data_IF_809627260806
#
_entry.id   IF_809627260806
#
_cell.length_a   1.000
_cell.length_b   1.000
_cell.length_c   1.000
_cell.angle_alpha   90.00
_cell.angle_beta   90.00
_cell.angle_gamma   90.00
#
_symmetry.space_group_name_H-M   'P 1'
#
loop_
_entity.id
_entity.type
_entity.pdbx_description
1 polymer ?
#
# COMPACT_ATOMS: atom_id res chain seq x y z
N UNK A 1 -53.19 24.32 35.82
CA UNK A 1 -53.51 23.02 34.48
C UNK A 1 -53.72 24.31 33.37
N UNK A 2 -52.64 23.15 32.31
CA UNK A 2 -52.31 22.80 31.08
C UNK A 2 -52.29 24.56 30.53
N UNK A 3 -50.58 24.24 29.60
CA UNK A 3 -50.16 23.84 28.74
C UNK A 3 -48.74 24.12 27.73
N UNK A 4 -47.73 22.71 28.01
CA UNK A 4 -46.84 23.35 27.51
C UNK A 4 -46.55 22.47 26.17
N UNK A 5 -45.74 23.67 25.59
CA UNK A 5 -44.41 23.26 24.19
C UNK A 5 -45.38 23.32 23.03
N UNK A 6 -44.97 23.92 22.17
CA UNK A 6 -44.19 23.40 20.92
C UNK A 6 -42.81 24.26 20.36
N UNK A 7 -42.30 23.76 20.36
CA UNK A 7 -40.96 23.95 19.47
C UNK A 7 -40.81 23.50 18.28
N UNK A 8 -41.00 24.41 17.29
CA UNK A 8 -40.68 24.09 15.80
C UNK A 8 -39.33 24.40 15.26
N UNK A 9 -38.18 23.04 15.63
CA UNK A 9 -37.02 23.60 15.01
C UNK A 9 -37.54 23.58 13.18
N UNK A 10 -36.73 24.28 12.94
CA UNK A 10 -36.36 24.62 11.37
C UNK A 10 -35.12 23.61 10.89
N UNK A 11 -35.28 22.62 10.39
CA UNK A 11 -34.15 21.81 9.52
C UNK A 11 -33.35 22.55 8.70
N UNK A 12 -31.97 22.57 9.49
CA UNK A 12 -30.62 23.23 8.64
C UNK A 12 -30.21 22.00 7.99
N UNK A 13 -30.91 21.22 7.06
CA UNK A 13 -30.28 21.03 6.09
C UNK A 13 -28.72 21.02 5.36
N UNK A 14 -27.91 20.74 6.30
CA UNK A 14 -26.71 20.51 6.00
C UNK A 14 -26.49 20.34 4.36
N UNK A 15 -26.20 20.81 3.08
CA UNK A 15 -26.14 20.00 2.12
C UNK A 15 -24.20 19.83 1.99
N UNK A 16 -23.81 18.84 2.85
CA UNK A 16 -22.09 18.35 2.67
C UNK A 16 -21.96 17.85 1.26
N UNK A 17 -21.50 19.31 0.42
CA UNK A 17 -20.91 18.91 -1.02
C UNK A 17 -20.19 17.42 -0.71
N UNK A 18 -20.36 16.21 -1.45
CA UNK A 18 -19.74 15.34 -1.23
C UNK A 18 -17.98 15.32 -1.50
N UNK A 19 -17.72 15.11 -0.15
CA UNK A 19 -15.82 15.70 -0.64
C UNK A 19 -15.60 14.42 -1.38
N UNK A 20 -15.13 14.24 -2.79
CA UNK A 20 -14.51 13.23 -3.70
C UNK A 20 -13.41 13.32 -3.04
N UNK A 21 -12.60 12.15 -1.84
CA UNK A 21 -11.64 11.78 -1.57
C UNK A 21 -11.47 10.32 -2.50
N UNK A 22 -10.83 10.85 -3.76
CA UNK A 22 -9.48 9.59 -4.14
C UNK A 22 -8.92 9.50 -2.84
N UNK A 23 -9.22 8.82 -2.30
CA UNK A 23 -8.24 8.32 -0.95
C UNK A 23 -7.37 7.63 -1.94
N UNK A 24 -6.37 7.58 -2.54
CA UNK A 24 -5.56 6.46 -3.01
C UNK A 24 -5.40 5.47 -2.26
N UNK A 25 -5.70 4.18 -2.20
CA UNK A 25 -5.99 3.44 -1.42
C UNK A 25 -4.62 2.64 -0.72
N UNK A 26 -4.30 2.95 0.45
CA UNK A 26 -3.46 2.54 1.33
C UNK A 26 -3.80 0.72 1.45
N UNK A 27 -3.48 0.37 0.71
CA UNK A 27 -3.43 -0.98 0.40
C UNK A 27 -2.56 -1.72 1.59
N UNK A 28 -3.46 -2.43 2.63
CA UNK A 28 -2.45 -2.74 3.72
C UNK A 28 -2.72 -4.52 3.32
N UNK A 29 -1.32 -4.73 2.50
CA UNK A 29 -0.84 -5.93 2.76
C UNK A 29 -0.58 -6.51 4.29
N UNK A 30 -0.43 -7.73 4.61
CA UNK A 30 -0.50 -8.06 5.79
C UNK A 30 0.81 -8.40 6.05
N UNK A 31 1.91 -7.72 6.93
CA UNK A 31 3.11 -8.14 7.16
C UNK A 31 3.31 -9.91 7.48
N UNK A 32 4.27 -10.52 6.54
CA UNK A 32 4.67 -11.65 6.54
C UNK A 32 5.40 -12.24 7.77
N UNK A 33 5.18 -13.16 8.30
CA UNK A 33 5.40 -13.93 9.85
C UNK A 33 5.85 -15.07 9.23
N UNK A 34 5.78 -15.67 8.02
CA UNK A 34 6.14 -17.42 8.03
C UNK A 34 5.15 -18.21 8.48
N UNK A 35 4.08 -17.35 9.37
CA UNK A 35 2.72 -18.44 9.42
C UNK A 35 1.74 -18.66 8.41
N UNK A 36 1.38 -16.91 7.43
CA UNK A 36 0.50 -16.86 6.45
C UNK A 36 0.83 -17.62 5.22
N UNK A 37 -0.25 -17.96 4.44
CA UNK A 37 -0.55 -18.33 3.17
C UNK A 37 1.35 -17.96 2.24
N UNK A 38 2.62 -18.02 2.33
CA UNK A 38 3.11 -17.13 1.11
C UNK A 38 2.90 -16.97 -0.15
N UNK A 39 2.16 -17.89 -0.93
CA UNK A 39 2.00 -17.66 -2.10
C UNK A 39 0.41 -16.04 -2.13
N UNK A 40 -0.23 -16.78 -1.46
CA UNK A 40 -0.96 -15.39 -0.84
C UNK A 40 -0.65 -14.10 -0.90
N UNK A 41 0.53 -14.26 0.20
CA UNK A 41 0.93 -13.05 0.57
C UNK A 41 1.81 -12.03 -0.59
N UNK A 42 2.94 -13.36 -1.46
CA UNK A 42 3.49 -12.80 -2.59
C UNK A 42 2.61 -12.04 -3.76
N UNK A 43 0.92 -12.74 -4.20
CA UNK A 43 0.50 -12.02 -4.71
C UNK A 43 -0.10 -10.88 -4.38
N UNK A 44 -0.30 -10.53 -3.40
CA UNK A 44 -0.72 -9.15 -2.47
C UNK A 44 0.46 -7.93 -2.72
N UNK A 45 1.52 -8.39 -2.60
CA UNK A 45 2.91 -8.19 -2.62
C UNK A 45 3.19 -7.34 -4.15
N UNK A 46 3.22 -8.32 -5.20
CA UNK A 46 3.10 -8.44 -6.48
C UNK A 46 2.00 -7.23 -6.79
N UNK A 47 0.56 -7.64 -6.73
CA UNK A 47 -0.61 -6.07 -6.42
C UNK A 47 0.66 -5.09 -6.30
N UNK A 48 0.47 -4.63 -5.36
CA UNK A 48 0.93 -3.01 -4.57
C UNK A 48 1.97 -2.22 -5.67
N UNK A 49 3.35 -3.62 -5.73
CA UNK A 49 4.20 -3.26 -7.14
C UNK A 49 3.99 -2.72 -7.96
N UNK A 50 2.84 -3.61 -8.83
CA UNK A 50 2.00 -3.16 -9.80
C UNK A 50 1.56 -1.69 -9.89
N UNK A 51 0.66 -1.40 -8.63
CA UNK A 51 -0.01 -0.10 -8.79
C UNK A 51 0.65 0.69 -8.32
N UNK A 52 2.74 0.84 -7.69
CA UNK A 52 3.01 1.56 -7.75
C UNK A 52 4.32 1.66 -9.09
N UNK A 53 4.05 0.91 -10.23
CA UNK A 53 5.19 0.84 -11.61
C UNK A 53 6.08 0.55 -10.90
N UNK A 54 6.28 -0.39 -9.98
CA UNK A 54 7.46 -1.42 -9.41
C UNK A 54 7.80 -2.76 -10.06
N UNK A 55 6.75 -3.06 -10.32
CA UNK A 55 7.03 -4.81 -10.38
C UNK A 55 8.44 -4.89 -11.80
N UNK A 56 8.38 -3.96 -12.25
CA UNK A 56 9.62 -4.10 -13.61
C UNK A 56 10.78 -4.94 -12.72
N UNK A 57 10.81 -4.43 -11.09
CA UNK A 57 12.00 -4.36 -10.52
C UNK A 57 12.49 -6.67 -10.36
N UNK A 58 10.81 -6.87 -10.44
CA UNK A 58 11.06 -8.15 -9.97
C UNK A 58 11.45 -9.09 -11.63
N UNK A 59 11.54 -8.64 -12.63
CA UNK A 59 12.09 -9.53 -14.10
C UNK A 59 13.43 -9.41 -13.73
N UNK A 60 14.22 -8.02 -13.79
CA UNK A 60 15.88 -8.15 -13.87
C UNK A 60 15.62 -6.77 -14.87
N UNK A 61 16.92 -6.12 -14.87
CA UNK A 61 16.57 -4.30 -16.15
C UNK A 61 17.12 -4.85 -17.23
N UNK A 62 15.94 -4.12 -18.17
CA UNK A 62 15.76 -3.80 -19.32
C UNK A 62 16.92 -3.24 -19.93
N UNK A 63 17.33 -3.48 -21.15
CA UNK A 63 18.70 -2.89 -22.16
C UNK A 63 18.59 -1.83 -22.37
N UNK A 64 17.33 -0.98 -22.62
CA UNK A 64 17.34 0.44 -22.98
C UNK A 64 16.86 1.34 -21.59
N UNK A 65 16.65 0.74 -20.67
CA UNK A 65 17.04 1.53 -19.08
C UNK A 65 17.89 1.58 -18.46
N UNK A 66 17.99 3.50 -18.26
CA UNK A 66 19.89 3.74 -17.60
C UNK A 66 19.88 3.23 -16.27
N UNK A 67 20.92 2.82 -15.74
CA UNK A 67 21.59 2.13 -14.30
C UNK A 67 20.67 2.74 -13.41
N UNK A 68 20.62 4.13 -13.38
CA UNK A 68 20.06 5.18 -11.95
C UNK A 68 18.83 4.89 -12.04
N UNK A 69 17.92 4.63 -13.31
CA UNK A 69 16.29 4.62 -13.16
C UNK A 69 16.21 2.94 -12.68
N UNK A 70 17.01 2.50 -12.99
CA UNK A 70 16.62 0.98 -12.35
C UNK A 70 16.93 0.52 -11.28
N UNK A 71 18.10 1.17 -10.86
CA UNK A 71 18.59 1.15 -9.46
C UNK A 71 17.42 2.22 -8.49
N UNK A 72 16.90 3.02 -9.33
CA UNK A 72 15.69 3.70 -8.38
C UNK A 72 14.01 2.73 -8.26
N UNK A 73 13.95 2.10 -9.23
CA UNK A 73 12.81 1.00 -9.50
C UNK A 73 13.01 0.04 -8.35
N UNK A 74 14.34 -0.56 -8.64
CA UNK A 74 14.31 -1.62 -7.67
C UNK A 74 14.99 -1.20 -6.28
N UNK A 75 15.31 -0.37 -5.80
CA UNK A 75 15.66 0.45 -4.15
C UNK A 75 14.32 0.62 -3.90
N UNK A 76 12.98 1.26 -4.73
CA UNK A 76 11.71 1.44 -4.14
C UNK A 76 10.83 0.07 -4.04
N UNK A 77 11.08 -1.17 -4.84
CA UNK A 77 10.58 -2.50 -4.61
C UNK A 77 11.04 -3.17 -3.54
N UNK A 78 12.13 -3.29 -3.49
CA UNK A 78 12.65 -3.68 -2.15
C UNK A 78 12.79 -3.29 -1.23
N UNK A 79 12.05 -1.88 -1.07
CA UNK A 79 11.59 -0.80 -0.08
C UNK A 79 10.08 -1.35 0.33
N UNK A 80 9.24 -1.31 -0.71
CA UNK A 80 7.94 -1.91 -0.27
C UNK A 80 8.14 -3.27 -0.20
N UNK A 81 8.84 -4.36 -0.40
CA UNK A 81 8.96 -5.93 -0.08
C UNK A 81 8.92 -5.45 1.03
N UNK A 82 10.45 -5.09 1.75
CA UNK A 82 10.80 -4.92 2.96
C UNK A 82 9.65 -4.74 4.09
N UNK A 83 8.84 -3.66 3.95
CA UNK A 83 7.62 -2.89 4.23
C UNK A 83 6.53 -4.26 4.42
N UNK A 84 6.22 -4.95 3.49
CA UNK A 84 5.25 -6.02 3.91
C UNK A 84 5.82 -7.26 4.45
N UNK A 85 7.23 -7.11 5.21
CA UNK A 85 7.57 -8.16 5.96
C UNK A 85 7.71 -7.73 7.40
N UNK A 86 7.37 -8.90 8.70
CA UNK A 86 7.56 -8.20 9.85
C UNK A 86 9.09 -7.32 10.44
N UNK A 87 9.31 -8.00 11.69
CA UNK A 87 11.05 -7.14 12.08
C UNK A 87 11.71 -8.49 12.09
N UNK A 88 11.09 -9.44 12.19
CA UNK A 88 12.08 -10.49 12.29
C UNK A 88 12.32 -11.21 10.83
N UNK A 89 11.51 -11.01 10.21
CA UNK A 89 11.80 -11.57 8.85
C UNK A 89 12.51 -10.33 7.90
N UNK A 90 12.40 -9.25 8.00
CA UNK A 90 13.25 -8.31 7.71
C UNK A 90 14.94 -8.21 7.99
N UNK A 91 15.23 -8.85 9.25
CA UNK A 91 16.76 -9.33 9.69
C UNK A 91 17.73 -9.97 8.84
N UNK A 92 16.43 -11.12 8.01
CA UNK A 92 17.24 -11.98 6.86
C UNK A 92 17.28 -11.44 5.67
N UNK A 93 16.92 -10.17 5.46
CA UNK A 93 17.34 -9.89 3.73
C UNK A 93 17.20 -8.04 4.14
N UNK A 94 17.96 -7.98 4.88
CA UNK A 94 18.01 -6.24 4.92
C UNK A 94 19.47 -5.92 4.11
N UNK A 95 20.16 -6.81 4.10
CA UNK A 95 21.26 -6.17 3.21
C UNK A 95 21.06 -6.80 1.93
N UNK A 96 19.76 -7.53 1.14
CA UNK A 96 19.47 -7.45 0.13
C UNK A 96 19.27 -6.33 -0.99
N UNK A 97 19.85 -6.17 -2.07
CA UNK A 97 19.74 -4.93 -3.12
C UNK A 97 18.99 -5.05 -3.93
N UNK A 98 18.28 -6.43 -4.36
CA UNK A 98 18.19 -7.01 -5.92
C UNK A 98 15.93 -7.08 -5.21
N UNK A 99 15.53 -6.68 -5.94
CA UNK A 99 14.14 -7.17 -5.69
C UNK A 99 13.56 -8.09 -5.91
N UNK A 100 14.37 -8.92 -6.89
CA UNK A 100 14.09 -9.83 -7.66
C UNK A 100 14.57 -11.55 -6.51
N UNK A 101 14.95 -11.46 -5.83
CA UNK A 101 15.73 -12.58 -4.75
C UNK A 101 14.95 -12.48 -3.53
N UNK A 102 14.39 -11.17 -3.13
CA UNK A 102 13.62 -10.83 -1.96
C UNK A 102 11.87 -11.57 -1.80
#
# INVERSE_FOLDING_TARGET
>A
MEGSRRYRNSENASSSRRRSTVSNAKFEVEKFDRTSNFGIWQYEVMDVLIQQELDIALGGKPDDMTDQDWKKFNTQACSTIRLCLTKEQKYFVMRETNARVL
#
